data_IF_936720184958
#
_entry.id   IF_936720184958
#
_cell.length_a   1.000
_cell.length_b   1.000
_cell.length_c   1.000
_cell.angle_alpha   90.00
_cell.angle_beta   90.00
_cell.angle_gamma   90.00
#
_symmetry.space_group_name_H-M   'P 1'
#
loop_
_entity.id
_entity.type
_entity.pdbx_description
1 polymer ?
#
# COMPACT_ATOMS: atom_id res chain seq x y z
N UNK A 1 2.33 15.51 -4.00
CA UNK A 1 2.63 13.86 -3.89
C UNK A 1 3.28 13.91 -5.22
N UNK A 2 4.37 13.19 -6.02
CA UNK A 2 4.20 13.26 -7.31
C UNK A 2 3.51 11.98 -7.97
N UNK A 3 2.52 12.81 -9.24
CA UNK A 3 1.70 12.03 -9.70
C UNK A 3 2.31 10.32 -9.88
N UNK A 4 2.90 10.02 -10.31
CA UNK A 4 3.94 8.63 -11.01
C UNK A 4 3.88 7.98 -9.34
N UNK A 5 4.09 8.64 -8.44
CA UNK A 5 4.24 8.01 -6.74
C UNK A 5 2.74 7.23 -6.52
N UNK A 6 1.77 8.22 -6.58
CA UNK A 6 0.49 8.46 -6.58
C UNK A 6 -0.27 6.72 -7.23
N UNK A 7 0.10 6.85 -8.31
CA UNK A 7 -0.19 6.10 -9.63
C UNK A 7 0.38 4.17 -9.60
N UNK A 8 1.99 4.40 -8.47
CA UNK A 8 2.56 3.17 -8.26
C UNK A 8 1.65 3.31 -7.07
N UNK A 9 1.38 3.47 -5.86
CA UNK A 9 0.31 2.94 -4.50
C UNK A 9 -0.72 2.58 -5.22
N UNK A 10 -1.78 3.05 -6.17
CA UNK A 10 -2.74 2.59 -6.68
C UNK A 10 -2.69 1.06 -7.56
N UNK A 11 -1.64 1.05 -8.24
CA UNK A 11 -1.26 -0.19 -8.96
C UNK A 11 -1.08 -1.40 -7.52
N UNK A 12 -0.84 -1.22 -6.16
CA UNK A 12 -0.49 -1.77 -5.43
C UNK A 12 -1.90 -2.64 -4.81
N UNK A 13 -3.23 -1.74 -5.05
CA UNK A 13 -4.91 -1.91 -4.85
C UNK A 13 -5.33 -3.26 -5.54
N UNK A 14 -4.56 -3.57 -6.89
CA UNK A 14 -4.93 -4.24 -7.87
C UNK A 14 -4.19 -6.07 -7.51
N UNK A 15 -5.21 -6.51 -7.59
CA UNK A 15 -4.94 -8.06 -7.03
C UNK A 15 -4.06 -8.90 -8.17
N UNK A 16 -3.87 -8.41 -9.19
CA UNK A 16 -3.53 -9.04 -10.54
C UNK A 16 -1.65 -8.45 -10.52
N UNK A 17 -2.06 -7.12 -10.16
CA UNK A 17 -0.66 -6.97 -10.11
C UNK A 17 0.41 -7.10 -8.59
N UNK A 18 -0.28 -7.45 -7.58
CA UNK A 18 0.08 -7.75 -6.46
C UNK A 18 0.59 -9.24 -6.74
N UNK A 19 -0.22 -10.11 -7.02
CA UNK A 19 0.06 -11.34 -7.37
C UNK A 19 1.44 -11.36 -8.33
N UNK A 20 1.14 -10.38 -9.74
CA UNK A 20 2.57 -10.41 -10.62
C UNK A 20 3.65 -10.11 -10.07
N UNK A 21 3.59 -9.32 -9.14
CA UNK A 21 4.74 -8.34 -8.33
C UNK A 21 5.59 -9.91 -7.32
N UNK A 22 4.50 -10.45 -6.94
CA UNK A 22 4.73 -11.67 -5.63
C UNK A 22 5.62 -12.89 -6.49
N UNK A 23 4.73 -12.95 -7.85
CA UNK A 23 5.54 -13.71 -8.53
C UNK A 23 6.68 -13.83 -8.98
N UNK A 24 7.10 -12.78 -8.98
CA UNK A 24 8.58 -12.38 -9.98
C UNK A 24 9.06 -12.22 -8.18
N UNK A 25 9.07 -11.89 -7.16
CA UNK A 25 9.77 -12.00 -6.44
C UNK A 25 9.97 -13.45 -5.92
N UNK A 26 9.19 -13.99 -5.52
CA UNK A 26 9.34 -15.35 -5.07
C UNK A 26 9.17 -16.55 -6.32
N UNK A 27 8.47 -16.25 -7.07
CA UNK A 27 8.53 -17.36 -8.21
C UNK A 27 7.08 -18.43 -7.38
N UNK A 28 6.57 -18.11 -6.86
CA UNK A 28 5.48 -18.91 -6.52
C UNK A 28 4.17 -17.99 -6.67
N UNK A 29 2.74 -18.54 -6.27
CA UNK A 29 1.54 -17.70 -6.41
C UNK A 29 1.26 -17.62 -4.95
N UNK A 30 0.60 -16.08 -4.88
CA UNK A 30 0.04 -15.14 -3.75
C UNK A 30 -1.02 -16.10 -3.50
N UNK A 31 -1.80 -16.29 -2.26
CA UNK A 31 -2.98 -16.89 -2.13
C UNK A 31 -3.94 -15.61 -2.02
N UNK A 32 -5.17 -15.62 -2.72
CA UNK A 32 -6.19 -14.72 -2.27
C UNK A 32 -6.69 -13.93 -1.64
N UNK A 33 -6.61 -14.78 -0.33
CA UNK A 33 -6.51 -14.11 1.40
C UNK A 33 -5.62 -12.92 1.18
N UNK A 34 -4.01 -13.57 1.41
CA UNK A 34 -3.29 -12.74 1.10
C UNK A 34 -3.13 -11.39 0.33
N UNK A 35 -3.47 -11.75 -0.63
CA UNK A 35 -3.07 -10.23 -2.00
C UNK A 35 -4.47 -9.31 -1.07
N UNK A 36 -5.65 -10.41 -0.80
CA UNK A 36 -6.49 -8.90 -0.35
C UNK A 36 -5.62 -8.49 0.83
N UNK A 37 -5.32 -8.73 1.98
CA UNK A 37 -4.59 -8.23 3.09
C UNK A 37 -2.94 -7.10 2.32
N UNK A 38 -2.89 -7.71 1.63
CA UNK A 38 -1.94 -6.55 0.83
C UNK A 38 -2.76 -5.33 0.27
N UNK A 39 -3.35 -5.36 -0.54
CA UNK A 39 -4.19 -4.28 -1.25
C UNK A 39 -5.22 -3.66 -0.14
N UNK A 40 -5.69 -4.10 1.05
CA UNK A 40 -6.51 -3.42 1.90
C UNK A 40 -5.12 -2.64 2.40
N UNK A 41 -3.60 -2.75 3.24
CA UNK A 41 -2.71 -1.91 3.59
C UNK A 41 -2.41 -1.25 2.80
N UNK A 42 -2.30 -0.96 1.23
CA UNK A 42 -2.27 -0.01 0.22
C UNK A 42 -3.07 0.78 0.05
N UNK A 43 -4.42 0.47 0.02
CA UNK A 43 -5.45 1.32 0.46
C UNK A 43 -5.34 2.28 1.56
N UNK A 44 -5.64 1.81 2.68
CA UNK A 44 -5.03 2.35 3.84
C UNK A 44 -4.25 3.82 3.88
N UNK A 45 -3.07 3.22 3.52
CA UNK A 45 -1.88 3.51 3.23
C UNK A 45 -2.44 4.83 2.34
N UNK A 46 -2.96 5.07 0.96
CA UNK A 46 -3.07 5.87 0.07
C UNK A 46 -4.02 6.26 0.84
N UNK A 47 -5.32 6.16 2.04
CA UNK A 47 -6.37 7.13 1.99
C UNK A 47 -5.82 7.84 3.44
N UNK A 48 -4.88 7.56 4.03
CA UNK A 48 -4.37 8.09 5.04
C UNK A 48 -3.48 9.54 4.69
N UNK A 49 -3.04 9.15 3.43
CA UNK A 49 -1.79 10.01 2.69
C UNK A 49 -2.81 11.06 1.94
N UNK A 50 -4.05 10.72 1.57
CA UNK A 50 -4.71 11.51 1.16
C UNK A 50 -5.69 12.56 2.44
N UNK A 51 -6.13 11.96 3.28
CA UNK A 51 -6.28 12.74 4.88
C UNK A 51 -5.73 13.80 4.88
N UNK A 52 -4.29 13.79 5.50
CA UNK A 52 -2.95 14.00 5.48
C UNK A 52 -3.17 15.37 4.89
N UNK A 53 -3.54 15.41 3.48
CA UNK A 53 -3.00 16.35 2.54
C UNK A 53 -4.41 17.54 2.80
N UNK A 54 -5.50 17.22 3.08
CA UNK A 54 -6.50 17.83 3.33
C UNK A 54 -7.08 18.38 4.93
N UNK A 55 -5.93 17.80 5.61
CA UNK A 55 -6.10 17.87 6.81
C UNK A 55 -5.28 18.95 7.67
N UNK A 56 -5.60 19.39 8.70
CA UNK A 56 -5.13 20.55 10.32
C UNK A 56 -3.94 20.04 10.46
N UNK A 57 -2.85 21.32 10.50
CA UNK A 57 -1.76 20.90 10.44
C UNK A 57 -1.13 19.94 11.86
N UNK A 58 -1.97 20.20 12.87
CA UNK A 58 -1.60 19.79 14.00
C UNK A 58 -2.38 17.72 13.70
N UNK A 59 -2.78 17.61 12.81
CA UNK A 59 -3.38 16.32 12.78
C UNK A 59 -2.52 15.55 11.75
N UNK A 60 -1.69 16.50 10.38
CA UNK A 60 -1.28 16.33 9.21
C UNK A 60 0.15 15.16 10.25
N UNK A 61 0.88 15.05 10.90
CA UNK A 61 1.88 14.42 11.23
C UNK A 61 1.55 12.84 11.80
N UNK A 62 0.07 12.75 12.36
CA UNK A 62 -0.55 11.14 12.63
C UNK A 62 -0.94 10.53 11.48
N UNK A 63 -1.66 11.31 10.89
CA UNK A 63 -2.24 10.76 9.37
C UNK A 63 -0.99 10.51 8.54
N UNK A 64 -0.14 11.35 7.97
CA UNK A 64 0.88 10.64 7.57
C UNK A 64 1.83 9.51 8.35
N UNK A 65 2.06 9.23 9.33
CA UNK A 65 2.56 8.25 10.10
C UNK A 65 1.72 6.89 9.66
N UNK A 66 0.76 7.03 9.91
CA UNK A 66 -0.32 5.51 9.94
C UNK A 66 -0.56 5.36 8.75
N UNK A 67 -0.28 6.48 7.46
CA UNK A 67 0.23 6.33 5.79
C UNK A 67 1.27 5.57 5.48
N UNK A 68 2.31 6.07 6.24
CA UNK A 68 4.22 5.38 6.37
C UNK A 68 3.65 3.71 6.52
N UNK A 69 3.10 4.00 8.12
CA UNK A 69 3.23 2.17 8.65
C UNK A 69 2.45 1.30 8.07
N UNK A 70 1.10 1.73 7.52
CA UNK A 70 0.34 0.74 6.40
C UNK A 70 1.22 0.70 4.94
N UNK A 71 1.60 1.57 4.72
CA UNK A 71 2.85 1.18 3.49
C UNK A 71 3.82 -0.01 3.87
N UNK A 72 4.28 0.23 4.88
CA UNK A 72 5.54 -0.49 5.33
C UNK A 72 4.81 -1.99 5.31
N UNK A 73 3.89 -2.25 5.94
CA UNK A 73 2.99 -3.62 6.35
C UNK A 73 2.52 -4.02 4.73
N UNK A 74 2.24 -3.23 3.64
CA UNK A 74 1.98 -3.70 2.13
C UNK A 74 2.90 -4.52 1.96
N UNK A 75 4.22 -3.42 1.88
CA UNK A 75 5.49 -3.73 1.42
C UNK A 75 6.36 -5.28 2.29
N UNK A 76 6.45 -5.02 3.29
CA UNK A 76 6.65 -5.94 4.24
C UNK A 76 6.17 -7.32 3.75
N UNK A 77 4.44 -7.65 3.34
CA UNK A 77 3.71 -8.58 3.46
C UNK A 77 4.13 -8.82 2.22
N UNK A 78 4.16 -8.08 1.15
CA UNK A 78 4.57 -8.65 -0.50
C UNK A 78 6.29 -9.40 -0.53
N UNK A 79 7.08 -8.80 0.49
CA UNK A 79 8.31 -8.93 0.50
C UNK A 79 8.53 -10.83 1.09
N UNK A 80 7.89 -10.60 2.25
CA UNK A 80 8.19 -12.06 2.94
C UNK A 80 7.46 -12.99 2.26
N UNK A 81 5.95 -12.95 2.39
CA UNK A 81 5.34 -14.13 1.97
C UNK A 81 5.61 -13.95 0.53
#
# INVERSE_FOLDING_TARGET
MNQETWLRLLSLESRDITQQWFQRIHGRELNARRAREINAAAKQSREFFRNAADSNYSVRPLLTFYGVASLSRALFDLAIF
#
